data_IF_937620881906
#
_entry.id   IF_937620881906
#
_cell.length_a   1.000
_cell.length_b   1.000
_cell.length_c   1.000
_cell.angle_alpha   90.00
_cell.angle_beta   90.00
_cell.angle_gamma   90.00
#
_symmetry.space_group_name_H-M   'P 1'
#
loop_
_entity.id
_entity.type
_entity.pdbx_description
1 polymer ?
#
# COMPACT_ATOMS: atom_id res chain seq x y z
N UNK A 1 -1.29 -8.02 -4.07
CA UNK A 1 -2.96 -7.64 -4.70
C UNK A 1 -3.50 -6.77 -3.86
N UNK A 2 -4.28 -5.80 -4.63
CA UNK A 2 -5.05 -4.93 -4.91
C UNK A 2 -6.32 -4.87 -4.53
N UNK A 3 -7.03 -4.95 -2.66
CA UNK A 3 -8.59 -4.81 -2.70
C UNK A 3 -9.12 -3.51 -2.30
N UNK A 4 -10.40 -2.70 -3.13
CA UNK A 4 -10.71 -1.39 -2.77
C UNK A 4 -11.99 -1.77 -2.03
N UNK A 5 -12.51 -1.43 -0.73
CA UNK A 5 -13.29 -1.14 -0.29
C UNK A 5 -14.23 0.37 -0.45
N UNK A 6 -15.79 0.03 -0.82
CA UNK A 6 -16.04 1.32 -1.69
C UNK A 6 -17.19 1.14 -0.18
N UNK A 7 -17.61 2.53 -0.16
CA UNK A 7 -18.91 3.46 0.34
C UNK A 7 -20.13 3.64 -0.47
N UNK A 8 -21.57 3.50 -0.34
CA UNK A 8 -21.98 3.78 -1.72
C UNK A 8 -22.79 5.08 -2.03
N UNK A 9 -22.70 6.05 -0.93
CA UNK A 9 -23.49 7.27 -1.07
C UNK A 9 -22.46 8.58 -0.39
N UNK A 10 -22.20 9.58 -1.33
CA UNK A 10 -21.94 8.66 -2.68
C UNK A 10 -20.72 7.92 -3.04
N UNK A 11 -20.55 6.78 -3.87
CA UNK A 11 -20.00 6.10 -4.19
C UNK A 11 -18.40 6.25 -4.29
N UNK A 12 -18.17 6.14 -3.46
CA UNK A 12 -16.33 6.19 -3.03
C UNK A 12 -15.46 4.83 -2.50
N UNK A 13 -14.06 5.36 -2.58
CA UNK A 13 -13.50 4.52 -2.22
C UNK A 13 -13.23 5.23 -0.42
N UNK A 14 -13.16 4.05 0.64
CA UNK A 14 -12.98 4.46 1.84
C UNK A 14 -11.47 3.94 2.09
N UNK A 15 -11.24 2.69 1.74
CA UNK A 15 -10.56 1.98 1.90
C UNK A 15 -9.20 1.57 1.15
N UNK A 16 -8.64 1.15 0.85
CA UNK A 16 -7.37 0.61 -0.13
C UNK A 16 -6.39 -0.66 0.66
N UNK A 17 -6.57 -1.83 0.40
CA UNK A 17 -5.57 -2.85 0.80
C UNK A 17 -4.70 -3.57 0.21
N UNK A 18 -3.63 -3.01 0.14
CA UNK A 18 -2.47 -3.40 -0.78
C UNK A 18 -1.23 -4.40 0.18
N UNK A 19 -1.58 -5.67 -0.53
CA UNK A 19 -0.44 -6.86 -0.35
C UNK A 19 0.63 -6.96 -1.61
N UNK A 20 1.89 -6.76 -0.80
CA UNK A 20 3.27 -6.53 -1.88
C UNK A 20 3.79 -7.53 -1.13
N UNK A 21 3.96 -8.63 -2.34
CA UNK A 21 4.30 -10.36 -1.96
C UNK A 21 6.16 -9.31 -2.66
N UNK A 22 6.82 -9.67 -2.38
CA UNK A 22 8.52 -9.38 -2.05
C UNK A 22 9.42 -10.88 -2.02
N UNK A 23 9.80 -11.52 -3.62
CA UNK A 23 10.38 -12.72 -3.19
C UNK A 23 11.93 -12.43 -3.51
N UNK A 24 12.21 -11.54 -2.61
CA UNK A 24 13.50 -11.92 -2.69
C UNK A 24 13.51 -11.83 -1.08
N UNK A 25 15.20 -12.23 -0.73
CA UNK A 25 15.80 -11.82 0.35
C UNK A 25 16.74 -10.94 0.42
N UNK A 26 16.91 -9.89 1.41
CA UNK A 26 17.50 -8.59 1.23
C UNK A 26 17.91 -8.49 2.58
N UNK A 27 18.73 -7.20 2.93
CA UNK A 27 18.62 -6.80 4.34
C UNK A 27 18.35 -5.74 4.56
N UNK A 28 17.86 -5.50 6.32
CA UNK A 28 17.26 -4.62 6.25
C UNK A 28 17.01 -3.63 6.15
N UNK A 29 18.41 -2.94 5.75
CA UNK A 29 18.53 -1.64 5.29
C UNK A 29 17.59 -1.53 3.72
N UNK A 30 17.71 -2.67 2.99
CA UNK A 30 17.14 -2.53 1.50
C UNK A 30 15.53 -2.74 1.83
N UNK A 31 15.09 -3.65 2.88
CA UNK A 31 13.44 -3.59 3.35
C UNK A 31 13.29 -2.20 3.61
N UNK A 32 13.73 -1.58 4.43
CA UNK A 32 13.24 -0.29 4.55
C UNK A 32 13.08 1.02 3.67
N UNK A 33 14.25 1.05 2.67
CA UNK A 33 14.11 1.79 1.71
C UNK A 33 13.23 1.01 0.75
N UNK A 34 12.66 0.17 0.35
CA UNK A 34 11.91 -0.16 -0.51
C UNK A 34 10.34 -0.10 0.35
N UNK A 35 10.20 -0.18 1.66
CA UNK A 35 8.75 -0.25 2.27
C UNK A 35 8.51 1.43 2.26
N UNK A 36 9.97 2.35 2.65
CA UNK A 36 9.69 3.62 2.64
C UNK A 36 8.81 4.35 0.69
N UNK A 37 9.91 3.90 -0.04
CA UNK A 37 9.90 4.00 -1.57
C UNK A 37 7.91 4.05 -1.82
N UNK A 38 7.59 2.87 -0.80
CA UNK A 38 5.84 2.29 -1.32
C UNK A 38 5.19 3.33 -0.48
N UNK A 39 5.89 3.92 0.51
CA UNK A 39 4.64 4.80 1.37
C UNK A 39 4.85 6.06 1.19
N UNK A 40 5.82 6.57 -0.19
CA UNK A 40 6.74 7.86 -0.37
C UNK A 40 5.87 7.67 -1.88
N UNK A 41 4.80 6.86 -2.38
CA UNK A 41 5.20 6.92 -3.75
C UNK A 41 3.66 8.20 -4.40
N UNK A 42 4.20 8.97 -5.66
CA UNK A 42 3.33 9.62 -5.74
C UNK A 42 1.72 9.82 -5.83
N UNK A 43 1.21 7.95 -6.25
CA UNK A 43 -0.14 8.29 -5.99
C UNK A 43 -0.58 8.22 -4.80
N UNK A 44 0.11 7.54 -3.75
CA UNK A 44 -0.14 7.93 -2.34
C UNK A 44 -0.34 9.30 -1.94
N UNK A 45 0.50 10.25 -1.89
CA UNK A 45 0.40 11.48 -2.21
C UNK A 45 -0.78 12.04 -2.90
N UNK A 46 -1.94 11.71 -3.66
CA UNK A 46 -2.63 12.08 -4.81
C UNK A 46 -3.62 10.99 -4.43
N UNK A 47 -4.16 10.43 -3.87
CA UNK A 47 -5.10 9.76 -3.16
C UNK A 47 -5.87 10.84 -2.17
N UNK A 48 -7.01 10.96 -2.25
CA UNK A 48 -8.10 11.66 -0.85
C UNK A 48 -7.58 11.44 0.38
N UNK A 49 -7.24 12.28 1.35
CA UNK A 49 -6.74 12.04 3.06
C UNK A 49 -7.27 11.08 3.52
N UNK A 50 -9.06 11.09 3.02
CA UNK A 50 -9.75 10.31 4.05
C UNK A 50 -9.82 8.38 3.74
N UNK A 51 -8.80 8.35 2.12
CA UNK A 51 -8.84 7.25 2.10
C UNK A 51 -8.17 6.37 3.09
N UNK A 52 -8.52 5.61 3.76
CA UNK A 52 -7.67 4.43 4.47
C UNK A 52 -6.30 3.75 4.17
N UNK A 53 -5.42 3.87 3.93
CA UNK A 53 -4.38 3.16 3.08
C UNK A 53 -3.69 1.88 3.86
N UNK A 54 -4.57 0.86 4.02
CA UNK A 54 -3.50 -0.72 4.62
C UNK A 54 -2.48 -1.21 3.61
N UNK A 55 -1.20 -1.09 3.75
CA UNK A 55 -0.11 -1.67 3.11
C UNK A 55 0.68 -2.80 3.96
N UNK A 56 0.62 -3.51 3.26
CA UNK A 56 1.72 -5.32 3.87
C UNK A 56 2.87 -5.60 3.30
N UNK A 57 3.85 -5.82 3.66
CA UNK A 57 5.02 -6.08 3.31
C UNK A 57 5.26 -8.10 3.50
N UNK A 58 4.71 -8.67 2.46
CA UNK A 58 5.29 -10.31 3.06
C UNK A 58 6.35 -10.36 2.01
N UNK A 59 7.40 -10.76 3.02
CA UNK A 59 9.09 -11.00 2.64
C UNK A 59 9.37 -12.22 2.83
N UNK A 60 9.75 -12.78 1.13
CA UNK A 60 10.00 -14.06 1.31
C UNK A 60 9.37 -15.05 0.83
N UNK A 61 8.43 -14.50 0.28
CA UNK A 61 6.78 -15.77 0.14
C UNK A 61 7.03 -15.47 -1.37
#
# INVERSE_FOLDING_TARGET
EVTKIMTSDPRRIAKIVVDIDVPIHTEEKTRKILEHTARTCPVLYSLHPEIEKAVTFNWGK
#
